data_IF_562334616281
#
_entry.id   IF_562334616281
#
_cell.length_a   1.000
_cell.length_b   1.000
_cell.length_c   1.000
_cell.angle_alpha   90.00
_cell.angle_beta   90.00
_cell.angle_gamma   90.00
#
_symmetry.space_group_name_H-M   'P 1'
#
loop_
_entity.id
_entity.type
_entity.pdbx_description
1 polymer ?
#
# COMPACT_ATOMS: atom_id res chain seq x y z
N UNK A 1 1.98 -25.20 -10.03
CA UNK A 1 1.10 -24.17 -10.26
C UNK A 1 0.92 -23.44 -8.75
N UNK A 2 0.33 -23.50 -7.63
CA UNK A 2 0.01 -22.46 -6.54
C UNK A 2 1.35 -21.84 -6.49
N UNK A 3 2.51 -22.69 -6.18
CA UNK A 3 3.99 -21.74 -6.06
C UNK A 3 4.39 -20.83 -6.56
N UNK A 4 3.79 -20.59 -7.60
CA UNK A 4 4.44 -19.54 -8.84
C UNK A 4 3.20 -18.27 -8.64
N UNK A 5 1.99 -18.10 -8.72
CA UNK A 5 1.26 -17.24 -8.35
C UNK A 5 0.97 -16.67 -6.95
N UNK A 6 1.40 -17.37 -6.05
CA UNK A 6 1.97 -17.15 -4.74
C UNK A 6 2.83 -15.54 -4.90
N UNK A 7 4.28 -16.80 -5.53
CA UNK A 7 5.37 -15.59 -5.71
C UNK A 7 5.42 -14.37 -6.43
N UNK A 8 4.03 -14.38 -7.71
CA UNK A 8 3.59 -13.36 -8.51
C UNK A 8 2.91 -12.72 -7.33
N UNK A 9 2.02 -13.05 -6.88
CA UNK A 9 1.63 -12.00 -5.79
C UNK A 9 2.08 -11.39 -4.51
N UNK A 10 3.30 -11.61 -4.26
CA UNK A 10 4.33 -11.10 -3.28
C UNK A 10 5.09 -10.05 -4.26
N UNK A 11 5.74 -10.20 -5.46
CA UNK A 11 6.28 -9.69 -6.09
C UNK A 11 5.05 -8.20 -6.48
N UNK A 12 4.34 -8.34 -6.86
CA UNK A 12 3.46 -6.91 -7.35
C UNK A 12 3.37 -6.44 -6.21
N UNK A 13 3.43 -7.23 -4.77
CA UNK A 13 2.98 -6.13 -3.36
C UNK A 13 3.64 -5.46 -3.18
N UNK A 14 5.27 -6.15 -3.24
CA UNK A 14 6.44 -5.13 -3.15
C UNK A 14 6.58 -4.13 -4.44
N UNK A 15 6.30 -4.32 -5.24
CA UNK A 15 6.38 -3.50 -6.50
C UNK A 15 4.86 -2.34 -6.14
N UNK A 16 4.25 -2.74 -5.96
CA UNK A 16 3.23 -1.97 -5.74
C UNK A 16 3.59 -0.55 -4.09
N UNK A 17 3.91 -1.18 -3.56
CA UNK A 17 5.03 -0.97 -2.20
C UNK A 17 5.69 0.01 -2.03
N UNK A 18 6.72 -0.52 -2.87
CA UNK A 18 7.96 0.19 -3.64
C UNK A 18 7.37 1.78 -4.49
N UNK A 19 6.73 1.55 -5.42
CA UNK A 19 5.99 2.79 -6.06
C UNK A 19 5.46 3.62 -5.42
N UNK A 20 4.79 3.58 -4.36
CA UNK A 20 4.16 4.50 -3.50
C UNK A 20 5.23 4.77 -2.42
N UNK A 21 6.13 4.30 -2.10
CA UNK A 21 7.37 4.68 -1.17
C UNK A 21 8.29 6.13 -1.48
N UNK A 22 8.23 5.73 -2.89
CA UNK A 22 8.39 6.73 -3.88
C UNK A 22 7.90 7.98 -4.37
N UNK A 23 7.37 8.55 -4.11
CA UNK A 23 5.85 9.04 -3.93
C UNK A 23 5.77 10.86 -3.03
N UNK A 24 7.28 10.33 -2.10
CA UNK A 24 7.34 11.75 -1.50
C UNK A 24 7.74 12.80 -2.28
N UNK A 25 8.61 12.83 -3.14
CA UNK A 25 8.92 14.25 -3.78
C UNK A 25 8.14 14.54 -4.64
N UNK A 26 6.96 13.89 -4.82
CA UNK A 26 5.82 14.34 -5.96
C UNK A 26 4.96 15.15 -4.76
N UNK A 27 4.74 15.04 -3.44
CA UNK A 27 3.79 15.99 -2.51
C UNK A 27 3.96 17.03 -2.00
N UNK A 28 4.87 17.98 -2.22
CA UNK A 28 5.25 19.55 -2.39
C UNK A 28 4.61 20.21 -3.78
N UNK A 29 3.89 19.57 -4.76
CA UNK A 29 3.60 20.41 -5.90
C UNK A 29 2.23 20.54 -5.83
N UNK A 30 2.05 21.45 -6.06
CA UNK A 30 0.23 22.11 -6.30
C UNK A 30 -0.25 22.20 -7.77
N UNK A 31 0.33 21.53 -8.45
CA UNK A 31 -0.40 21.49 -9.79
C UNK A 31 -1.70 20.57 -9.69
N UNK A 32 -2.63 21.29 -10.16
CA UNK A 32 -4.14 19.93 -10.70
C UNK A 32 -3.97 19.10 -10.69
N UNK A 33 -2.67 18.85 -12.14
CA UNK A 33 -2.69 17.85 -13.01
C UNK A 33 -1.68 16.36 -11.79
N UNK A 34 -0.87 17.27 -10.80
CA UNK A 34 -0.15 16.25 -9.99
C UNK A 34 -1.09 15.77 -9.06
N UNK A 35 -2.06 16.77 -8.55
CA UNK A 35 -3.19 16.45 -7.35
C UNK A 35 -4.06 14.85 -8.21
N UNK A 36 -4.27 15.15 -9.33
CA UNK A 36 -5.53 13.71 -10.28
C UNK A 36 -4.34 12.53 -10.80
N UNK A 37 -3.57 12.70 -10.90
CA UNK A 37 -2.61 11.95 -11.17
C UNK A 37 -1.75 10.78 -9.58
N UNK A 38 -1.51 12.03 -8.50
CA UNK A 38 -1.81 11.05 -7.31
C UNK A 38 -2.74 9.91 -6.92
N UNK A 39 -3.84 10.47 -6.79
CA UNK A 39 -5.16 10.33 -7.13
C UNK A 39 -5.53 8.94 -7.30
N UNK A 40 -5.12 8.65 -9.02
CA UNK A 40 -5.63 7.93 -9.66
C UNK A 40 -4.36 6.92 -9.28
N UNK A 41 -3.50 7.02 -9.05
CA UNK A 41 -2.18 6.52 -8.68
C UNK A 41 -2.30 4.93 -7.35
N UNK A 42 -2.61 6.33 -6.75
CA UNK A 42 -3.25 5.90 -5.16
C UNK A 42 -4.54 4.81 -5.02
N UNK A 43 -5.79 5.10 -6.12
CA UNK A 43 -6.60 4.26 -6.00
C UNK A 43 -6.39 2.85 -7.10
N UNK A 44 -5.04 3.11 -8.21
CA UNK A 44 -5.18 1.66 -8.70
C UNK A 44 -3.94 0.61 -8.12
N UNK A 45 -3.10 1.85 -7.23
CA UNK A 45 -1.74 0.60 -6.12
C UNK A 45 -2.81 0.04 -5.27
N UNK A 46 -3.71 0.78 -4.72
CA UNK A 46 -4.80 -0.13 -3.60
C UNK A 46 -5.58 -0.93 -4.14
N UNK A 47 -6.16 -0.93 -5.04
CA UNK A 47 -7.01 -1.78 -6.03
C UNK A 47 -5.74 -3.52 -6.20
N UNK A 48 -4.57 -2.99 -6.55
CA UNK A 48 -3.97 -4.19 -6.65
C UNK A 48 -3.11 -4.86 -5.50
N UNK A 49 -3.00 -4.00 -4.77
CA UNK A 49 -2.53 -4.54 -2.83
C UNK A 49 -3.40 -5.25 -2.68
N UNK A 50 -5.00 -5.00 -2.66
CA UNK A 50 -6.34 -5.14 -1.77
C UNK A 50 -6.27 -6.94 -3.03
N UNK A 51 -6.32 -7.09 -4.39
CA UNK A 51 -6.70 -8.51 -4.64
C UNK A 51 -5.10 -9.71 -3.91
N UNK A 52 -4.13 -9.02 -4.32
CA UNK A 52 -2.98 -9.44 -3.80
C UNK A 52 -2.63 -9.74 -2.62
N UNK A 53 -3.02 -8.98 -1.33
CA UNK A 53 -3.63 -9.39 -0.33
C UNK A 53 -4.13 -10.05 0.50
N UNK A 54 -5.36 -10.20 -0.32
CA UNK A 54 -6.41 -10.82 -0.38
C UNK A 54 -6.05 -12.52 -0.58
N UNK A 55 -5.37 -12.84 -2.04
CA UNK A 55 -4.66 -14.02 -2.34
C UNK A 55 -3.81 -14.37 -0.97
N UNK A 56 -2.30 -13.91 -0.57
CA UNK A 56 -1.44 -13.84 0.01
C UNK A 56 -2.22 -14.30 1.58
N UNK A 57 -3.26 -13.81 1.98
CA UNK A 57 -3.86 -13.73 3.26
C UNK A 57 -4.98 -15.39 3.08
N UNK A 58 -5.59 -15.36 2.26
CA UNK A 58 -6.14 -17.03 2.29
C UNK A 58 -5.58 -17.96 2.26
N UNK A 59 -3.88 -18.02 1.80
CA UNK A 59 -3.16 -19.08 1.69
C UNK A 59 -2.00 -18.84 3.22
N UNK A 60 -2.29 -18.02 3.98
CA UNK A 60 -1.42 -18.18 5.53
C UNK A 60 -2.38 -18.94 6.29
N UNK A 61 -2.17 -19.57 7.20
CA UNK A 61 -2.73 -20.25 8.29
C UNK A 61 -2.45 -19.70 9.67
N UNK A 62 -3.39 -20.29 10.56
CA UNK A 62 -3.27 -19.68 11.97
C UNK A 62 -2.86 -18.09 12.05
N UNK A 63 -1.98 -18.55 12.98
CA UNK A 63 -1.28 -17.00 13.66
C UNK A 63 -0.88 -15.54 12.85
N UNK A 64 -0.40 -16.92 11.02
CA UNK A 64 0.11 -15.77 10.06
C UNK A 64 -1.19 -14.99 9.51
N UNK A 65 -2.24 -15.95 9.10
CA UNK A 65 -3.50 -15.33 8.28
C UNK A 65 -3.65 -13.92 9.37
N UNK A 66 -4.09 -14.32 11.03
CA UNK A 66 -4.61 -13.41 11.41
C UNK A 66 -3.75 -11.93 11.25
N UNK A 67 -2.39 -12.28 11.82
CA UNK A 67 -1.06 -11.39 11.69
C UNK A 67 -1.15 -10.18 10.40
N UNK A 68 -1.46 -10.97 8.66
CA UNK A 68 -1.34 -10.50 7.64
C UNK A 68 -2.86 -9.89 7.82
N UNK A 69 -4.13 -9.82 8.01
CA UNK A 69 -5.17 -9.76 8.17
C UNK A 69 -5.50 -7.97 8.84
N UNK A 70 -5.05 -8.15 10.12
CA UNK A 70 -4.41 -6.89 10.73
C UNK A 70 -3.70 -6.05 9.94
N UNK A 71 -2.39 -6.71 9.83
CA UNK A 71 -1.61 -5.45 8.70
C UNK A 71 -2.07 -4.95 7.31
N UNK A 72 -3.27 -5.77 6.71
CA UNK A 72 -3.74 -5.26 5.85
C UNK A 72 -4.75 -4.33 6.17
N UNK A 73 -5.71 -4.55 6.99
CA UNK A 73 -6.61 -3.54 7.61
C UNK A 73 -6.24 -2.06 7.93
N UNK A 74 -5.15 -2.30 8.85
CA UNK A 74 -4.38 -0.91 9.39
C UNK A 74 -3.98 -0.35 7.67
N UNK A 75 -3.05 -1.04 6.93
CA UNK A 75 -2.82 -0.47 5.67
C UNK A 75 -4.14 0.59 4.63
N UNK A 76 -5.12 -0.69 4.51
CA UNK A 76 -5.99 -0.10 3.97
C UNK A 76 -7.19 1.05 4.87
N UNK A 77 -7.00 1.56 5.89
CA UNK A 77 -7.09 2.45 6.66
C UNK A 77 -6.59 3.45 6.46
N UNK A 78 -5.47 3.20 6.73
CA UNK A 78 -4.42 4.66 6.65
C UNK A 78 -4.63 5.38 5.07
N UNK A 79 -4.32 4.41 3.94
CA UNK A 79 -4.46 4.79 2.48
C UNK A 79 -5.75 5.60 1.97
N UNK A 80 -6.64 4.98 3.15
CA UNK A 80 -8.16 5.89 2.95
C UNK A 80 -7.88 6.96 3.43
N UNK A 81 -7.07 7.36 4.29
CA UNK A 81 -7.03 8.68 5.44
C UNK A 81 -6.40 9.56 4.02
N UNK A 82 -5.14 8.67 3.83
CA UNK A 82 -4.22 9.83 2.17
C UNK A 82 -5.08 9.70 1.14
N UNK A 83 -6.29 8.81 0.64
CA UNK A 83 -6.93 9.15 -0.75
C UNK A 83 -7.78 10.82 -0.60
N UNK A 84 -8.64 10.70 1.28
CA UNK A 84 -9.01 12.21 1.27
C UNK A 84 -8.05 13.40 1.40
N UNK A 85 -7.05 12.77 2.19
CA UNK A 85 -5.80 13.95 2.11
C UNK A 85 -5.52 14.59 0.53
N UNK A 86 -5.03 13.69 -0.57
CA UNK A 86 -4.91 13.85 -1.70
C UNK A 86 -6.53 14.49 -2.36
N UNK A 87 -7.26 14.41 -2.34
CA UNK A 87 -8.90 15.51 -2.59
C UNK A 87 -8.83 16.67 -1.70
N UNK A 88 -8.77 16.39 -0.95
CA UNK A 88 -8.67 18.04 -0.51
C UNK A 88 -7.55 18.82 -0.39
N UNK A 89 -6.48 18.31 -1.60
CA UNK A 89 -5.25 19.18 -2.37
C UNK A 89 -4.57 19.87 -0.84
N UNK A 90 -4.57 19.08 0.29
CA UNK A 90 -3.99 19.54 1.27
C UNK A 90 -2.89 19.33 1.14
N UNK A 91 -1.28 20.17 0.91
CA UNK A 91 -0.25 19.37 1.06
C UNK A 91 0.45 18.80 2.22
N UNK A 92 0.36 19.80 3.67
CA UNK A 92 0.59 19.29 4.98
C UNK A 92 -0.36 18.07 5.63
N UNK A 93 -1.76 18.48 5.34
CA UNK A 93 -2.23 16.76 5.84
C UNK A 93 -1.68 15.71 4.93
N UNK A 94 -1.50 15.82 3.60
CA UNK A 94 -1.43 14.33 2.57
C UNK A 94 0.40 14.19 2.62
N UNK A 95 1.46 14.91 3.63
CA UNK A 95 2.35 14.72 4.09
C UNK A 95 2.06 13.82 5.70
N UNK A 96 1.43 14.13 6.04
CA UNK A 96 1.04 13.57 7.47
C UNK A 96 0.91 12.00 7.47
N UNK A 97 -0.16 12.32 6.57
CA UNK A 97 -1.04 10.69 5.75
C UNK A 97 -0.33 10.11 4.96
N UNK A 98 0.72 10.43 4.25
CA UNK A 98 1.49 10.13 3.76
C UNK A 98 2.76 8.98 4.85
N UNK A 99 3.09 9.59 5.80
CA UNK A 99 4.13 9.34 6.82
C UNK A 99 3.27 8.17 7.24
N UNK A 100 1.95 8.00 7.75
CA UNK A 100 1.61 7.10 8.57
C UNK A 100 1.63 6.29 7.67
N UNK A 101 0.92 6.21 6.53
CA UNK A 101 1.11 5.11 5.24
C UNK A 101 2.43 4.62 4.78
N UNK A 102 3.16 5.53 4.68
CA UNK A 102 4.44 4.71 4.48
C UNK A 102 5.01 3.79 5.45
N UNK A 103 4.92 4.31 7.01
CA UNK A 103 5.27 3.05 8.27
C UNK A 103 4.47 1.80 7.51
N UNK A 104 3.30 1.89 7.41
CA UNK A 104 2.38 0.84 7.39
C UNK A 104 3.27 0.15 6.38
N UNK A 105 3.57 0.77 5.05
CA UNK A 105 3.96 -0.23 4.19
C UNK A 105 5.43 -0.69 4.23
N UNK A 106 6.07 -0.45 4.86
CA UNK A 106 6.98 -0.76 4.99
C UNK A 106 7.31 -2.06 6.34
N UNK A 107 6.10 -2.09 7.25
CA UNK A 107 5.55 -3.11 8.24
C UNK A 107 5.29 -4.57 6.71
N UNK A 108 4.33 -4.08 6.23
CA UNK A 108 3.64 -5.01 4.71
C UNK A 108 4.64 -5.75 4.24
N UNK A 109 5.88 -4.55 3.83
CA UNK A 109 7.73 -5.44 3.30
C UNK A 109 7.97 -6.80 3.85
N UNK A 110 8.55 -6.45 5.09
CA UNK A 110 9.25 -7.07 5.83
C UNK A 110 8.61 -8.08 6.31
N UNK A 111 6.83 -7.92 6.38
CA UNK A 111 5.88 -9.34 6.45
C UNK A 111 5.62 -10.17 5.60
N UNK A 112 6.31 -9.49 4.05
CA UNK A 112 6.59 -10.80 2.87
C UNK A 112 8.19 -11.07 2.81
N UNK A 113 9.16 -10.78 3.44
CA UNK A 113 10.45 -11.20 3.13
C UNK A 113 10.39 -12.72 4.05
N UNK A 114 10.68 -14.09 2.73
CA UNK A 114 10.72 -15.37 3.35
C UNK A 114 12.08 -15.12 4.62
N UNK A 115 11.51 -15.23 5.93
CA UNK A 115 12.41 -15.97 7.01
C UNK A 115 13.29 -16.89 6.10
N UNK A 116 14.69 -16.56 6.72
CA UNK A 116 15.95 -17.62 6.38
C UNK A 116 15.73 -18.28 7.18
#
# INVERSE_FOLDING_TARGET
MEGMEWKGCVYRIRKCVFDLLSMEEDLIDDDEDTWELMGSSLRLKSTFLYCDLNQVISRAKDERKKFLTDLANKLFCYMEQLDHAVKSRSISLTQIRYNDTAHVLQEVMAALVPSL
#
